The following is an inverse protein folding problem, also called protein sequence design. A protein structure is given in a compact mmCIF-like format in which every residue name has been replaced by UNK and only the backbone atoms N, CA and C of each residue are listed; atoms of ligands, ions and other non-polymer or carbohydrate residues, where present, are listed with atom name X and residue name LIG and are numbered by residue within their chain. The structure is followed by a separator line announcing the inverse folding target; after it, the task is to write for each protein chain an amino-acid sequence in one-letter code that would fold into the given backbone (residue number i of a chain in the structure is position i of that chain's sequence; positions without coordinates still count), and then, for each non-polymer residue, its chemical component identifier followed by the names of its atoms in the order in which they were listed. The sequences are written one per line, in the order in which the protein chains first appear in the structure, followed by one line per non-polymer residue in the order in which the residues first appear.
data_IF_186453574709
#
_entry.id   IF_186453574709
#
_cell.length_a   1.000
_cell.length_b   1.000
_cell.length_c   1.000
_cell.angle_alpha   90.00
_cell.angle_beta   90.00
_cell.angle_gamma   90.00
#
_symmetry.space_group_name_H-M   'P 1'
#
loop_
_entity.id
_entity.type
_entity.pdbx_description
1 polymer ?
#
# COMPACT_ATOMS: atom_id res chain seq x y z
N UNK A 1 -14.14 11.02 0.93
CA UNK A 1 -12.85 10.22 2.04
C UNK A 1 -12.65 10.83 3.52
N UNK A 2 -13.17 11.81 3.27
CA UNK A 2 -13.25 11.75 5.00
C UNK A 2 -14.45 10.96 5.79
N UNK A 3 -14.21 10.70 6.92
CA UNK A 3 -15.04 9.59 7.74
C UNK A 3 -15.57 10.49 8.54
N UNK A 4 -17.04 10.94 8.77
CA UNK A 4 -17.77 11.60 9.52
C UNK A 4 -18.62 10.58 10.42
N UNK A 5 -18.11 8.75 10.24
CA UNK A 5 -18.76 8.09 11.66
C UNK A 5 -17.75 8.15 13.12
N UNK A 6 -18.80 8.13 13.91
CA UNK A 6 -18.60 8.58 15.39
C UNK A 6 -17.37 9.66 15.51
N UNK A 7 -17.82 10.90 14.86
CA UNK A 7 -17.11 12.14 15.21
C UNK A 7 -17.73 12.56 16.44
N UNK A 8 -16.94 13.18 17.16
CA UNK A 8 -17.84 13.82 18.00
C UNK A 8 -17.30 15.23 18.31
N UNK A 9 -18.60 16.05 18.36
CA UNK A 9 -17.98 17.66 18.14
C UNK A 9 -18.70 18.08 19.69
N UNK A 10 -17.90 19.17 20.30
CA UNK A 10 -18.25 19.69 21.17
C UNK A 10 -17.84 21.58 20.96
N UNK A 11 -18.97 22.26 21.64
CA UNK A 11 -18.78 23.23 21.50
C UNK A 11 -18.24 23.65 23.39
N UNK A 12 -17.13 24.84 23.33
CA UNK A 12 -17.09 25.91 24.98
C UNK A 12 -16.97 26.92 24.30
N UNK A 13 -16.75 27.45 25.56
CA UNK A 13 -16.81 29.27 25.40
C UNK A 13 -15.05 29.14 26.20
N UNK A 14 -14.52 30.61 25.01
CA UNK A 14 -12.97 30.92 25.47
C UNK A 14 -13.28 31.82 27.05
N UNK A 15 -12.81 32.32 27.12
CA UNK A 15 -12.40 33.76 27.99
C UNK A 15 -13.10 34.81 27.71
N UNK A 16 -13.40 35.16 26.96
CA UNK A 16 -14.56 36.16 25.73
C UNK A 16 -15.43 35.71 25.70
N UNK A 17 -15.91 34.49 26.05
CA UNK A 17 -17.45 34.42 25.09
C UNK A 17 -17.37 34.15 23.87
N UNK A 18 -16.46 33.58 23.28
CA UNK A 18 -16.33 33.34 21.53
C UNK A 18 -16.73 31.71 21.93
N UNK A 19 -17.63 31.09 20.84
CA UNK A 19 -17.32 29.97 20.61
C UNK A 19 -16.21 29.10 20.20
N UNK A 20 -15.53 27.93 21.04
CA UNK A 20 -14.63 26.98 20.86
C UNK A 20 -15.15 25.88 19.98
N UNK A 21 -14.96 25.66 19.05
CA UNK A 21 -15.45 24.21 18.03
C UNK A 21 -14.13 23.22 18.56
N UNK A 22 -14.47 21.89 19.23
CA UNK A 22 -13.53 21.15 19.65
C UNK A 22 -14.07 19.52 18.39
N UNK A 23 -13.29 19.29 17.65
CA UNK A 23 -13.58 17.72 16.66
C UNK A 23 -12.70 16.88 16.99
N UNK A 24 -13.34 15.65 17.58
CA UNK A 24 -12.38 14.53 17.63
C UNK A 24 -13.08 13.00 16.65
N UNK A 25 -11.90 12.42 16.54
CA UNK A 25 -12.21 11.36 15.51
C UNK A 25 -12.94 11.41 14.01
N UNK A 26 -12.51 12.48 13.66
CA UNK A 26 -12.46 13.45 12.39
C UNK A 26 -11.28 12.50 11.76
N UNK A 27 -11.29 11.71 10.78
CA UNK A 27 -10.38 10.87 9.56
C UNK A 27 -10.70 10.23 8.39
N UNK A 28 -9.41 9.84 7.82
CA UNK A 28 -9.75 9.64 6.67
C UNK A 28 -9.46 8.58 6.40
N UNK A 29 -10.63 7.61 5.44
CA UNK A 29 -10.74 6.69 5.25
C UNK A 29 -9.88 5.57 4.10
N UNK A 30 -9.35 6.33 3.39
CA UNK A 30 -7.85 5.93 3.19
C UNK A 30 -6.26 6.05 3.66
N UNK A 31 -5.46 4.76 4.52
CA UNK A 31 -4.85 5.23 5.26
C UNK A 31 -3.75 5.73 4.80
N UNK A 32 -3.27 5.95 3.53
CA UNK A 32 -2.19 6.46 2.78
C UNK A 32 -2.15 7.85 2.98
N UNK A 33 -3.51 8.32 2.65
CA UNK A 33 -4.08 9.93 2.74
C UNK A 33 -3.69 10.25 4.39
N UNK A 34 -4.69 9.21 5.27
CA UNK A 34 -4.13 9.39 6.78
C UNK A 34 -3.14 9.86 7.20
N UNK A 35 -2.24 8.96 6.44
CA UNK A 35 -0.98 9.04 6.90
C UNK A 35 -0.40 10.56 6.74
N UNK A 36 -0.53 10.72 5.24
CA UNK A 36 0.27 12.19 4.81
C UNK A 36 -0.47 13.10 5.42
N UNK A 37 -1.66 13.56 5.68
CA UNK A 37 -2.61 14.63 5.77
C UNK A 37 -3.38 14.93 7.59
N UNK A 38 -3.16 13.45 8.07
CA UNK A 38 -4.37 14.03 9.15
C UNK A 38 -3.41 14.93 10.33
N UNK A 39 -2.38 14.76 10.51
CA UNK A 39 -1.87 15.79 11.33
C UNK A 39 -1.70 16.98 10.52
N UNK A 40 -1.34 17.07 9.33
CA UNK A 40 -1.43 18.42 8.78
C UNK A 40 -2.14 19.48 8.91
N UNK A 41 -3.41 18.71 8.49
CA UNK A 41 -4.99 19.25 8.01
C UNK A 41 -5.98 18.64 8.70
N UNK A 42 -6.11 17.51 9.13
CA UNK A 42 -7.19 17.01 9.77
C UNK A 42 -7.60 17.28 10.85
N UNK A 43 -6.27 17.20 11.93
CA UNK A 43 -5.90 17.84 12.97
C UNK A 43 -6.27 19.42 13.13
N UNK A 44 -6.17 20.18 11.85
CA UNK A 44 -5.87 21.71 12.54
C UNK A 44 -7.72 22.32 12.13
N UNK A 45 -8.99 21.51 11.48
CA UNK A 45 -9.61 21.57 10.81
C UNK A 45 -10.66 22.29 11.95
N UNK A 46 -10.62 22.43 13.42
CA UNK A 46 -11.53 23.20 13.96
C UNK A 46 -11.05 24.17 14.39
N UNK A 47 -10.05 24.38 14.19
CA UNK A 47 -9.10 25.43 14.42
C UNK A 47 -9.42 26.72 13.34
N UNK A 48 -9.40 26.08 11.82
CA UNK A 48 -9.18 26.44 10.97
C UNK A 48 -11.08 27.26 10.31
N UNK A 49 -11.87 26.39 11.16
CA UNK A 49 -13.47 26.60 10.84
C UNK A 49 -13.14 28.58 10.91
N UNK A 50 -13.79 29.34 9.76
CA UNK A 50 -14.04 30.88 10.07
C UNK A 50 -14.95 30.98 11.71
N UNK A 51 -14.66 32.05 11.97
CA UNK A 51 -15.39 32.31 13.17
C UNK A 51 -16.99 32.82 13.01
N UNK A 52 -17.50 33.85 11.75
CA UNK A 52 -18.49 33.41 11.66
C UNK A 52 -19.65 32.11 11.65
N UNK A 53 -18.70 31.09 10.80
CA UNK A 53 -19.40 29.76 10.69
C UNK A 53 -19.29 28.95 12.00
N UNK A 54 -18.33 29.22 12.97
CA UNK A 54 -18.59 28.50 14.33
C UNK A 54 -19.91 29.08 15.17
N UNK A 55 -20.01 30.16 15.26
CA UNK A 55 -20.93 30.91 15.77
C UNK A 55 -22.43 30.61 14.92
N UNK A 56 -22.10 30.11 13.76
CA UNK A 56 -24.22 29.83 13.44
C UNK A 56 -23.83 28.68 13.57
N UNK A 57 -22.61 27.64 13.56
CA UNK A 57 -23.00 26.04 14.03
C UNK A 57 -23.00 25.73 15.87
N UNK A 58 -22.46 26.96 16.28
CA UNK A 58 -23.16 26.76 18.20
C UNK A 58 -24.37 27.75 18.30
N UNK A 59 -25.20 28.25 17.57
CA UNK A 59 -26.45 28.66 17.28
C UNK A 59 -27.42 27.14 16.95
N UNK A 60 -27.15 26.33 16.32
CA UNK A 60 -27.77 25.27 15.60
C UNK A 60 -27.06 24.59 17.03
N UNK A 61 -25.95 24.07 17.68
CA UNK A 61 -25.51 23.09 18.13
C UNK A 61 -26.03 23.08 19.79
N UNK A 62 -26.67 24.46 20.14
CA UNK A 62 -27.83 24.66 21.28
C UNK A 62 -28.71 23.66 21.34
N UNK A 63 -29.51 24.40 20.10
CA UNK A 63 -30.90 23.50 19.52
C UNK A 63 -31.34 22.56 19.14
N UNK A 64 -30.08 21.94 18.99
CA UNK A 64 -30.51 20.74 18.42
C UNK A 64 -31.31 19.41 18.60
N UNK A 65 -31.41 20.01 20.15
CA UNK A 65 -32.32 19.02 21.05
C UNK A 65 -33.94 19.19 21.15
N UNK A 66 -34.13 20.63 20.62
CA UNK A 66 -35.46 21.12 20.19
C UNK A 66 -36.18 20.11 19.58
N UNK A 67 -35.45 19.91 17.75
CA UNK A 67 -35.96 18.94 17.08
C UNK A 67 -35.23 18.55 15.96
N UNK A 68 -35.83 17.22 15.12
CA UNK A 68 -34.71 16.77 14.59
C UNK A 68 -34.51 17.73 13.16
N UNK A 69 -35.17 18.28 12.71
CA UNK A 69 -34.83 19.36 11.89
C UNK A 69 -33.62 20.22 12.04
N UNK A 70 -33.64 20.77 13.05
CA UNK A 70 -32.58 21.31 13.76
C UNK A 70 -31.53 20.66 14.28
N UNK A 71 -31.11 19.61 14.28
CA UNK A 71 -30.23 18.80 14.27
C UNK A 71 -29.85 18.10 12.98
N UNK A 72 -30.45 18.20 12.29
CA UNK A 72 -30.45 17.44 10.68
C UNK A 72 -29.68 18.51 9.85
N UNK A 73 -30.14 19.98 9.91
CA UNK A 73 -29.69 21.04 9.55
C UNK A 73 -28.15 21.11 10.02
N UNK A 74 -27.62 20.83 11.52
CA UNK A 74 -26.73 20.80 12.06
C UNK A 74 -25.78 20.22 11.73
N UNK A 75 -25.79 18.58 11.42
CA UNK A 75 -24.57 17.68 10.82
C UNK A 75 -24.71 18.00 9.37
N UNK A 76 -25.51 18.94 8.77
CA UNK A 76 -25.49 19.34 6.77
C UNK A 76 -24.12 20.57 7.40
N UNK A 77 -24.79 21.74 7.56
CA UNK A 77 -23.62 22.72 7.82
C UNK A 77 -22.22 22.30 8.66
N UNK A 78 -22.03 21.54 9.48
CA UNK A 78 -21.22 21.09 9.97
C UNK A 78 -20.14 19.99 8.94
N UNK A 79 -21.00 19.39 8.65
CA UNK A 79 -20.38 18.59 7.21
C UNK A 79 -19.78 19.52 5.88
N UNK A 80 -20.01 20.05 6.03
CA UNK A 80 -19.96 20.99 4.65
C UNK A 80 -18.94 22.44 5.12
N UNK A 81 -18.68 23.01 6.44
CA UNK A 81 -17.84 23.41 6.69
C UNK A 81 -16.56 22.47 7.05
N UNK A 82 -16.30 21.37 7.57
CA UNK A 82 -15.23 20.51 7.52
C UNK A 82 -14.99 20.71 6.23
N UNK A 83 -15.72 20.45 5.30
CA UNK A 83 -15.38 19.73 3.79
C UNK A 83 -14.57 21.25 2.96
N UNK A 84 -15.36 21.71 3.05
CA UNK A 84 -14.45 23.74 2.69
C UNK A 84 -13.27 23.90 3.31
N UNK A 85 -13.25 23.88 4.70
CA UNK A 85 -12.06 23.88 5.32
C UNK A 85 -10.86 22.53 4.80
N UNK A 86 -11.15 21.79 4.94
CA UNK A 86 -9.52 20.87 3.78
C UNK A 86 -9.66 21.17 2.88
N UNK A 87 -10.99 21.40 1.91
CA UNK A 87 -10.48 22.20 0.81
C UNK A 87 -9.87 23.41 0.37
N UNK A 88 -10.22 24.14 1.33
CA UNK A 88 -9.10 25.28 1.40
C UNK A 88 -7.57 25.33 1.76
N UNK A 89 -7.57 24.43 2.78
CA UNK A 89 -5.65 23.86 3.20
C UNK A 89 -5.22 23.15 2.13
N UNK A 90 -6.60 22.14 1.71
CA UNK A 90 -5.25 21.47 0.67
C UNK A 90 -5.32 22.01 -0.84
N UNK A 91 -6.26 22.88 -0.75
CA UNK A 91 -5.76 24.26 -2.10
C UNK A 91 -4.67 24.99 -1.73
N UNK A 92 -4.45 25.62 -0.80
CA UNK A 92 -3.29 26.19 0.10
C UNK A 92 -1.91 25.50 -0.35
N UNK A 93 -1.70 24.21 0.28
CA UNK A 93 -0.95 23.06 0.34
C UNK A 93 -0.45 22.94 -0.82
N UNK A 94 -1.12 22.54 -2.13
CA UNK A 94 -0.69 21.94 -3.41
C UNK A 94 -0.38 23.30 -4.18
N UNK A 95 -0.43 24.70 -3.48
CA UNK A 95 -0.14 26.29 -4.29
C UNK A 95 1.02 26.10 -3.56
N UNK A 96 1.94 25.91 -2.59
CA UNK A 96 2.87 25.84 -1.81
C UNK A 96 4.31 25.61 -2.99
N UNK A 97 5.17 26.62 -2.96
CA UNK A 97 6.63 26.33 -3.48
C UNK A 97 6.98 24.96 -2.12
N UNK A 98 6.99 25.00 -1.45
CA UNK A 98 7.55 23.99 -0.36
C UNK A 98 6.68 22.62 -0.47
N UNK A 99 7.12 21.39 -1.07
CA UNK A 99 6.12 20.35 -0.77
C UNK A 99 5.44 19.96 0.71
N UNK A 100 4.13 20.06 0.77
CA UNK A 100 3.72 19.14 1.80
C UNK A 100 4.50 18.07 2.27
N UNK A 101 5.35 17.83 3.07
CA UNK A 101 6.07 16.23 3.27
C UNK A 101 5.08 15.34 3.14
N UNK A 102 5.24 14.15 3.26
CA UNK A 102 5.94 13.67 1.98
C UNK A 102 4.91 12.75 1.14
N UNK A 103 4.61 13.33 -0.17
CA UNK A 103 4.09 12.20 -1.08
C UNK A 103 5.03 11.13 -2.12
N UNK A 104 6.34 11.59 -1.73
CA UNK A 104 7.47 10.93 -2.78
C UNK A 104 8.98 10.31 -1.49
N UNK A 105 9.54 9.44 -1.82
CA UNK A 105 10.63 9.29 -1.89
C UNK A 105 11.82 9.79 -2.87
N UNK A 106 12.59 10.31 -2.96
CA UNK A 106 13.69 9.46 -4.00
C UNK A 106 14.39 8.47 -3.48
N UNK A 107 15.23 7.66 -4.45
CA UNK A 107 16.12 6.66 -4.32
C UNK A 107 17.24 6.30 -3.87
N UNK A 108 17.29 6.93 -2.92
CA UNK A 108 18.21 7.32 -1.69
C UNK A 108 18.97 7.50 -0.41
N UNK A 109 17.84 6.46 0.30
CA UNK A 109 18.49 6.82 1.74
C UNK A 109 18.82 5.70 2.47
N UNK A 110 20.04 4.81 1.34
CA UNK A 110 20.73 4.21 1.50
C UNK A 110 21.96 3.96 3.17
N UNK A 111 22.51 5.36 3.07
CA UNK A 111 23.28 5.28 4.25
C UNK A 111 23.42 6.83 4.99
N UNK A 112 22.51 7.19 5.50
CA UNK A 112 22.49 8.51 6.49
C UNK A 112 20.57 8.79 6.58
N UNK A 113 21.07 9.87 7.61
CA UNK A 113 19.46 10.15 8.14
C UNK A 113 19.34 11.44 7.41
N UNK A 114 18.02 11.97 6.44
CA UNK A 114 17.90 13.29 5.93
C UNK A 114 16.54 13.44 6.59
N UNK A 115 16.58 15.19 6.88
CA UNK A 115 15.61 15.64 7.31
C UNK A 115 15.07 16.62 6.05
N UNK A 116 13.95 16.79 5.27
CA UNK A 116 14.33 17.80 4.54
C UNK A 116 14.99 17.57 2.77
N UNK A 117 14.24 17.19 2.00
CA UNK A 117 14.52 17.51 0.28
C UNK A 117 15.85 18.72 -0.06
N UNK A 118 16.93 17.94 -0.26
CA UNK A 118 17.92 18.72 -1.63
C UNK A 118 18.44 17.51 -2.26
N UNK A 119 17.32 16.82 -3.93
CA UNK A 119 18.52 16.84 -5.18
C UNK A 119 18.58 17.91 -5.42
N UNK A 120 19.53 17.90 -5.62
CA UNK A 120 19.97 18.32 -7.23
C UNK A 120 20.80 18.24 -8.45
N UNK A 121 20.19 19.04 -9.24
CA UNK A 121 19.03 19.97 -9.78
C UNK A 121 17.38 19.78 -8.81
N UNK A 122 17.28 20.99 -7.92
CA UNK A 122 15.66 20.75 -6.85
C UNK A 122 14.82 20.42 -7.66
N UNK A 123 14.22 19.33 -8.02
CA UNK A 123 12.57 18.87 -8.64
C UNK A 123 11.89 19.51 -8.00
N UNK A 124 11.23 20.92 -8.98
CA UNK A 124 10.48 21.56 -8.89
C UNK A 124 9.02 21.08 -10.01
N UNK A 125 8.44 20.63 -8.28
CA UNK A 125 6.92 19.91 -9.26
C UNK A 125 6.07 20.93 -9.30
N UNK A 126 5.11 21.35 -10.60
CA UNK A 126 4.29 22.10 -10.60
C UNK A 126 3.15 21.69 -10.33
N UNK A 127 1.83 22.59 -9.97
CA UNK A 127 0.32 22.30 -9.34
C UNK A 127 0.39 20.78 -10.08
N UNK A 128 0.09 20.96 -11.47
CA UNK A 128 -0.57 19.73 -11.93
C UNK A 128 0.33 18.31 -11.85
N UNK A 129 0.80 18.62 -11.44
CA UNK A 129 1.68 17.20 -10.97
C UNK A 129 1.89 16.76 -9.58
N UNK A 130 1.46 17.75 -8.36
CA UNK A 130 0.98 17.21 -7.34
C UNK A 130 -0.49 17.19 -7.14
N UNK A 131 -1.19 17.53 -8.53
CA UNK A 131 -2.50 16.95 -8.17
C UNK A 131 -2.57 15.98 -8.82
N UNK A 132 -2.17 15.19 -9.77
CA UNK A 132 -1.93 14.09 -10.07
C UNK A 132 -1.76 13.25 -9.22
N UNK A 133 -0.30 13.69 -8.54
CA UNK A 133 0.08 12.20 -7.61
C UNK A 133 -0.86 12.29 -6.43
N UNK A 134 -1.79 13.58 -5.91
CA UNK A 134 -2.66 13.29 -5.21
C UNK A 134 -3.78 12.45 -5.33
N UNK A 135 -4.55 13.01 -6.45
CA UNK A 135 -5.53 11.66 -7.23
C UNK A 135 -5.09 10.20 -7.46
N UNK A 136 -3.65 9.99 -7.56
CA UNK A 136 -2.72 8.89 -7.73
C UNK A 136 -2.88 8.30 -6.14
N UNK A 137 -3.21 8.86 -5.25
CA UNK A 137 -2.83 8.50 -3.61
C UNK A 137 -4.50 7.69 -2.84
N UNK A 138 -5.40 8.99 -3.96
CA UNK A 138 -6.49 9.18 -3.51
C UNK A 138 -7.27 7.70 -3.98
N UNK A 139 -6.85 7.52 -4.70
CA UNK A 139 -7.13 6.19 -5.78
C UNK A 139 -6.36 4.99 -5.42
N UNK A 140 -5.64 4.96 -4.40
CA UNK A 140 -4.53 3.70 -4.03
C UNK A 140 -5.78 2.20 -3.39
N UNK A 141 -5.19 1.32 -4.39
CA UNK A 141 -5.87 0.04 -3.34
C UNK A 141 -4.87 -0.27 -1.87
N UNK A 142 -5.50 0.24 -0.87
CA UNK A 142 -4.26 0.20 0.45
C UNK A 142 -4.46 -1.27 1.10
N UNK A 143 -3.43 -1.13 1.83
CA UNK A 143 -2.78 -2.45 3.01
C UNK A 143 -2.04 -2.03 4.11
N UNK A 144 -1.92 -2.84 5.24
CA UNK A 144 -0.69 -2.51 6.21
C UNK A 144 -0.01 -3.70 6.37
N UNK A 145 1.10 -3.63 6.74
CA UNK A 145 2.04 -4.61 7.33
C UNK A 145 2.78 -3.72 8.76
N UNK A 146 2.21 -4.84 9.70
CA UNK A 146 2.98 -4.08 10.65
C UNK A 146 2.74 -2.84 10.90
N UNK A 147 3.57 -1.81 11.07
CA UNK A 147 3.33 -0.62 11.29
C UNK A 147 3.36 0.65 9.84
N UNK A 148 3.59 -0.14 8.49
CA UNK A 148 3.51 0.11 7.58
C UNK A 148 2.63 0.36 6.93
N UNK A 149 2.16 1.29 6.01
CA UNK A 149 1.38 1.88 5.16
C UNK A 149 1.49 1.33 3.69
N UNK A 150 0.30 0.55 2.84
CA UNK A 150 1.06 0.30 1.42
C UNK A 150 -0.28 0.80 0.77
N UNK A 151 0.30 1.39 -0.78
CA UNK A 151 -1.26 1.89 -1.25
C UNK A 151 -0.81 1.20 -2.65
N UNK A 152 -1.24 0.78 -3.17
CA UNK A 152 -1.30 0.29 -4.98
C UNK A 152 -2.03 1.15 -5.58
N UNK A 153 -1.51 2.12 -6.23
CA UNK A 153 -2.42 2.73 -7.46
C UNK A 153 -1.64 2.00 -8.99
N UNK A 154 -3.54 1.89 -9.65
CA UNK A 154 -2.92 0.97 -10.70
C UNK A 154 -3.94 2.46 -11.68
N UNK A 155 -2.97 2.12 -13.02
CA UNK A 155 -3.71 3.80 -13.86
C UNK A 155 -5.30 2.70 -14.15
N UNK A 156 -5.84 3.90 -14.98
CA UNK A 156 -7.55 3.69 -15.16
C UNK A 156 -7.83 2.28 -16.22
N UNK A 157 -7.19 2.56 -16.93
CA UNK A 157 -7.08 1.12 -18.06
C UNK A 157 -6.97 -0.24 -16.69
N UNK A 158 -6.20 -0.14 -15.95
CA UNK A 158 -6.53 -1.45 -15.22
C UNK A 158 -7.05 -1.73 -13.77
N UNK A 159 -7.54 -0.82 -13.35
CA UNK A 159 -8.04 -0.21 -11.70
C UNK A 159 -9.29 -1.11 -11.85
N UNK A 160 -9.87 -1.07 -12.85
CA UNK A 160 -11.78 -2.20 -12.80
C UNK A 160 -11.37 -3.70 -12.83
N UNK A 161 -10.44 -3.98 -13.77
CA UNK A 161 -9.77 -5.16 -14.06
C UNK A 161 -9.28 -5.53 -12.46
N UNK A 162 -8.10 -4.86 -11.73
CA UNK A 162 -7.66 -5.30 -10.59
C UNK A 162 -8.57 -5.73 -9.33
N UNK A 163 -9.02 -4.72 -9.25
CA UNK A 163 -10.37 -4.71 -8.18
C UNK A 163 -11.78 -5.70 -8.66
N UNK A 164 -11.62 -6.21 -10.20
CA UNK A 164 -12.73 -7.10 -9.75
C UNK A 164 -12.10 -8.66 -9.22
N UNK A 165 -11.07 -8.74 -9.59
CA UNK A 165 -9.68 -9.88 -9.15
C UNK A 165 -9.74 -10.13 -8.16
N UNK A 166 -9.19 -8.76 -6.88
CA UNK A 166 -9.13 -8.32 -5.74
C UNK A 166 -10.15 -8.81 -5.00
N UNK A 167 -12.06 -8.67 -5.66
CA UNK A 167 -12.91 -9.09 -4.68
C UNK A 167 -13.19 -10.19 -4.73
N UNK A 168 -12.54 -10.74 -5.33
CA UNK A 168 -12.79 -12.68 -5.05
C UNK A 168 -11.97 -13.00 -3.88
N UNK A 169 -10.80 -12.23 -3.63
CA UNK A 169 -9.97 -12.61 -2.36
C UNK A 169 -10.18 -11.26 -1.48
N UNK A 170 -10.45 -10.83 -1.43
CA UNK A 170 -10.88 -9.68 0.19
C UNK A 170 -12.32 -8.75 -0.14
N UNK A 171 -12.85 -8.47 1.10
CA UNK A 171 -13.45 -7.52 1.46
C UNK A 171 -13.72 -6.42 0.69
N UNK A 172 -14.99 -5.89 -0.11
CA UNK A 172 -14.80 -4.55 -0.42
C UNK A 172 -14.16 -3.40 -0.34
N UNK A 173 -13.93 -3.40 0.97
CA UNK A 173 -13.17 -1.98 1.50
C UNK A 173 -11.69 -1.98 0.99
N UNK A 174 -11.12 -1.59 -0.16
CA UNK A 174 -9.68 -2.00 -0.70
C UNK A 174 -9.28 -0.45 0.62
N UNK A 175 -10.14 -0.17 1.06
CA UNK A 175 -9.07 1.32 2.41
C UNK A 175 -8.27 -0.08 3.26
N UNK A 176 -8.40 -0.63 3.63
CA UNK A 176 -7.69 -1.04 4.43
C UNK A 176 -7.65 -2.78 4.75
N UNK A 177 -6.92 -3.09 3.69
CA UNK A 177 -6.81 -4.54 3.14
C UNK A 177 -5.60 -4.79 4.07
N UNK A 178 -6.02 -6.37 4.75
CA UNK A 178 -5.21 -6.82 5.84
C UNK A 178 -3.82 -7.96 4.29
N UNK A 179 -2.88 -7.68 4.11
CA UNK A 179 -2.05 -7.76 3.01
C UNK A 179 -1.60 -9.24 3.69
N UNK A 180 -1.74 -9.82 5.07
CA UNK A 180 -1.40 -10.88 5.42
C UNK A 180 -2.65 -12.14 4.84
N UNK A 181 -4.03 -11.59 4.86
CA UNK A 181 -4.76 -12.21 4.29
C UNK A 181 -4.86 -12.70 3.10
N UNK A 182 -4.54 -12.06 2.11
CA UNK A 182 -3.77 -12.16 0.39
C UNK A 182 -2.92 -13.07 0.62
N UNK A 183 -1.54 -12.90 1.01
CA UNK A 183 -0.24 -13.54 1.22
C UNK A 183 -0.94 -14.78 1.24
N UNK A 184 -1.41 -15.44 2.32
CA UNK A 184 -1.66 -16.44 3.51
C UNK A 184 -0.18 -16.63 3.72
N UNK A 185 0.72 -15.70 4.79
CA UNK A 185 2.20 -16.05 5.14
C UNK A 185 1.91 -14.58 6.56
N UNK A 186 2.30 -15.67 7.08
CA UNK A 186 3.02 -15.04 8.59
C UNK A 186 4.53 -14.56 8.84
N UNK A 187 4.86 -13.17 7.86
CA UNK A 187 5.96 -12.67 7.86
C UNK A 187 6.33 -11.44 9.08
N UNK A 188 7.82 -11.75 9.73
CA UNK A 188 8.16 -10.77 11.22
C UNK A 188 8.92 -9.34 9.93
N UNK A 189 9.18 -9.62 9.10
CA UNK A 189 9.33 -7.85 8.06
C UNK A 189 9.14 -8.43 6.70
N UNK A 190 8.86 -7.09 5.85
CA UNK A 190 8.50 -7.36 4.44
C UNK A 190 9.17 -5.79 3.51
N UNK A 191 9.63 -6.04 3.10
CA UNK A 191 10.41 -4.80 1.87
C UNK A 191 9.16 -4.21 1.17
N UNK A 192 9.72 -3.02 0.85
CA UNK A 192 8.14 -2.24 -0.24
C UNK A 192 8.13 -3.26 -1.02
N UNK A 193 8.75 -3.61 -1.77
CA UNK A 193 8.73 -4.58 -3.00
C UNK A 193 8.07 -5.98 -2.94
N UNK A 194 8.30 -6.37 -1.82
CA UNK A 194 8.20 -7.99 -1.53
C UNK A 194 6.16 -7.91 -0.99
N UNK A 195 6.17 -6.97 -0.42
CA UNK A 195 4.54 -6.33 -0.31
C UNK A 195 3.76 -5.88 -1.66
N UNK A 196 4.42 -5.67 -2.71
CA UNK A 196 3.59 -4.88 -3.95
C UNK A 196 3.77 -6.82 -4.71
N UNK A 197 4.63 -7.84 -4.66
CA UNK A 197 4.40 -8.71 -5.37
C UNK A 197 3.72 -9.66 -4.88
N UNK A 198 3.05 -9.43 -3.21
CA UNK A 198 1.70 -10.34 -2.59
C UNK A 198 1.01 -9.87 -3.34
N UNK A 199 1.06 -8.41 -3.13
CA UNK A 199 -0.06 -7.49 -3.80
C UNK A 199 -0.37 -7.94 -5.24
N UNK A 200 0.18 -8.53 -6.01
CA UNK A 200 0.12 -8.54 -7.58
C UNK A 200 0.26 -10.40 -7.91
N UNK A 201 0.49 -10.69 -7.49
CA UNK A 201 0.79 -12.33 -7.45
C UNK A 201 -0.03 -12.68 -7.97
N UNK A 202 -1.67 -12.79 -6.68
CA UNK A 202 -3.11 -13.56 -7.27
C UNK A 202 -3.56 -13.04 -8.27
N UNK A 203 -3.16 -11.83 -8.92
CA UNK A 203 -3.95 -10.89 -9.33
C UNK A 203 -3.47 -11.76 -10.91
N UNK A 204 -1.80 -11.69 -10.98
CA UNK A 204 -1.09 -11.71 -12.26
C UNK A 204 -1.49 -13.34 -12.75
N UNK A 205 -1.39 -14.41 -11.65
CA UNK A 205 -1.81 -15.40 -11.55
C UNK A 205 -3.29 -15.72 -12.22
N UNK A 206 -4.06 -14.66 -11.92
CA UNK A 206 -5.46 -15.44 -12.41
C UNK A 206 -5.23 -14.98 -13.71
N UNK A 207 -4.81 -13.08 -13.85
CA UNK A 207 -4.66 -12.82 -15.52
C UNK A 207 -4.35 -13.85 -16.36
N UNK A 208 -3.02 -14.69 -15.82
CA UNK A 208 -2.68 -15.98 -16.74
C UNK A 208 -3.83 -16.55 -16.55
N UNK A 209 -4.51 -17.15 -15.50
CA UNK A 209 -5.34 -18.16 -16.22
C UNK A 209 -6.85 -18.06 -16.78
N UNK A 210 -6.77 -16.97 -17.51
CA UNK A 210 -7.91 -16.44 -17.87
C UNK A 210 -7.45 -15.64 -19.22
N UNK A 211 -6.07 -16.03 -19.58
CA UNK A 211 -5.70 -15.38 -20.58
C UNK A 211 -5.54 -14.12 -21.11
N UNK A 212 -5.48 -13.06 -19.31
CA UNK A 212 -5.55 -11.69 -19.36
C UNK A 212 -4.33 -11.73 -20.13
N UNK A 213 -3.57 -10.15 -20.38
CA UNK A 213 -2.39 -9.50 -20.34
C UNK A 213 -2.70 -8.43 -19.61
N UNK A 214 -1.66 -8.04 -18.46
CA UNK A 214 -1.55 -6.72 -17.86
C UNK A 214 -1.07 -5.54 -18.52
N UNK A 215 -1.89 -4.76 -19.21
CA UNK A 215 -0.91 -3.55 -20.78
C UNK A 215 -1.29 -2.62 -19.70
N UNK A 216 -1.36 -2.49 -18.08
CA UNK A 216 -1.38 -1.20 -17.68
C UNK A 216 -0.64 -1.12 -16.55
N UNK A 217 -0.14 0.63 -15.96
CA UNK A 217 1.10 0.92 -15.16
C UNK A 217 0.41 0.68 -13.84
N UNK A 218 1.61 0.19 -13.09
CA UNK A 218 0.76 0.22 -11.40
C UNK A 218 2.38 0.68 -10.55
N UNK A 219 1.48 1.94 -9.55
CA UNK A 219 2.47 2.23 -8.85
C UNK A 219 2.32 2.01 -7.10
N UNK A 220 3.57 2.03 -6.31
CA UNK A 220 3.68 1.89 -5.68
C UNK A 220 3.68 2.94 -4.27
N UNK A 221 2.81 3.03 -3.54
CA UNK A 221 3.18 3.95 -2.51
C UNK A 221 3.32 3.54 -0.89
N UNK A 222 4.38 3.81 -0.23
CA UNK A 222 4.77 3.45 1.31
C UNK A 222 4.99 4.36 1.82
N UNK A 223 4.44 4.09 3.13
CA UNK A 223 4.37 5.29 4.57
C UNK A 223 5.50 3.59 5.39
N UNK A 224 6.25 4.28 5.45
CA UNK A 224 7.43 3.09 6.96
C UNK A 224 7.48 3.90 8.21
N UNK A 225 6.79 3.50 9.53
CA UNK A 225 6.74 3.84 10.31
C UNK A 225 7.70 2.86 11.87
N UNK A 226 8.32 3.59 11.96
CA UNK A 226 9.13 3.15 13.18
C UNK A 226 8.80 3.99 14.71
N UNK A 227 7.62 3.47 14.67
CA UNK A 227 6.56 3.52 16.01
C UNK A 227 6.15 5.16 16.20
N UNK A 228 6.18 5.69 17.70
CA UNK A 228 6.19 6.79 17.77
C UNK A 228 6.74 8.36 17.04
N UNK A 229 7.70 7.91 16.21
CA UNK A 229 8.82 8.71 15.38
C UNK A 229 8.94 9.03 14.29
N UNK A 230 9.35 9.44 13.81
CA UNK A 230 9.56 9.69 11.78
C UNK A 230 8.78 9.11 11.18
N UNK A 231 8.11 9.41 10.24
CA UNK A 231 7.37 8.59 9.24
C UNK A 231 8.23 9.16 8.10
N UNK A 232 8.81 7.44 7.11
CA UNK A 232 9.30 7.67 5.69
C UNK A 232 8.08 7.78 4.63
N UNK A 233 8.35 8.27 3.58
CA UNK A 233 7.25 8.02 2.48
C UNK A 233 8.35 7.53 1.14
N UNK A 234 7.97 6.45 0.92
CA UNK A 234 8.13 5.76 -0.65
C UNK A 234 7.02 5.59 -1.61
N UNK A 235 7.66 5.79 -3.18
CA UNK A 235 6.38 5.69 -3.74
C UNK A 235 7.60 4.87 -5.29
N UNK A 236 6.86 4.14 -5.95
CA UNK A 236 7.50 3.27 -6.71
C UNK A 236 6.59 3.01 -8.27
N UNK A 237 7.64 3.43 -9.46
CA UNK A 237 6.70 3.23 -10.56
C UNK A 237 7.30 2.03 -11.15
N UNK A 238 5.83 1.24 -11.71
CA UNK A 238 6.84 -0.22 -12.26
C UNK A 238 5.68 0.34 -13.84
N UNK A 239 6.40 0.87 -14.65
CA UNK A 239 6.16 1.29 -16.41
C UNK A 239 5.67 -0.28 -16.81
N UNK A 240 6.42 -1.55 -16.69
CA UNK A 240 6.32 -2.46 -17.31
C UNK A 240 5.78 -3.72 -16.81
N UNK A 241 4.86 -3.86 -16.30
CA UNK A 241 3.49 -4.82 -15.37
C UNK A 241 3.78 -6.19 -16.64
N UNK A 242 3.32 -5.69 -18.01
CA UNK A 242 3.64 -6.61 -19.27
C UNK A 242 4.68 -7.40 -19.02
N UNK A 243 5.78 -6.34 -19.18
CA UNK A 243 6.96 -7.17 -19.79
C UNK A 243 7.43 -8.19 -18.16
N UNK A 244 7.20 -7.93 -16.89
CA UNK A 244 7.36 -8.60 -15.78
C UNK A 244 6.24 -9.78 -15.96
N UNK A 245 5.00 -9.87 -16.30
CA UNK A 245 3.93 -10.91 -16.92
C UNK A 245 4.74 -11.75 -17.58
N UNK A 246 4.93 -11.34 -18.87
CA UNK A 246 5.48 -12.41 -19.96
C UNK A 246 6.90 -12.68 -19.65
N UNK A 247 7.61 -11.76 -18.58
CA UNK A 247 8.94 -13.36 -18.27
C UNK A 247 8.47 -14.01 -16.87
N UNK A 248 7.61 -13.98 -16.08
CA UNK A 248 6.78 -14.52 -15.37
C UNK A 248 6.46 -16.01 -15.76
N UNK A 249 5.23 -15.77 -16.88
CA UNK A 249 4.82 -16.80 -17.32
C UNK A 249 5.07 -17.33 -18.88
N UNK A 250 5.14 -16.36 -20.30
CA UNK A 250 5.85 -16.78 -21.47
C UNK A 250 6.97 -16.62 -21.58
N UNK A 251 8.25 -16.58 -21.25
CA UNK A 251 9.38 -16.44 -21.64
C UNK A 251 9.85 -17.88 -21.74
N UNK A 252 10.37 -17.79 -23.45
CA UNK A 252 10.64 -19.07 -24.17
C UNK A 252 11.77 -19.86 -23.40
N UNK A 253 13.10 -18.51 -23.38
CA UNK A 253 14.08 -19.53 -22.47
C UNK A 253 13.55 -20.39 -21.08
N UNK A 254 12.42 -19.61 -20.29
CA UNK A 254 12.14 -20.50 -19.56
C UNK A 254 11.31 -21.74 -19.26
N UNK A 255 11.00 -22.38 -20.65
CA UNK A 255 10.46 -23.13 -20.75
C UNK A 255 11.36 -24.54 -21.39
N UNK A 256 11.16 -25.44 -20.73
CA UNK A 256 11.58 -27.05 -21.62
C UNK A 256 11.36 -26.91 -22.69
N UNK A 257 11.87 -28.05 -23.31
CA UNK A 257 12.00 -28.57 -24.86
C UNK A 257 10.04 -29.34 -25.07
N UNK A 258 9.64 -29.26 -24.19
CA UNK A 258 8.08 -30.00 -23.71
C UNK A 258 7.09 -28.90 -23.86
N UNK A 259 7.21 -27.35 -23.30
CA UNK A 259 6.63 -26.21 -23.09
C UNK A 259 6.50 -26.08 -21.42
N UNK A 260 7.09 -26.95 -20.66
CA UNK A 260 7.11 -26.48 -19.65
C UNK A 260 7.68 -25.50 -18.64
N UNK A 261 7.17 -24.49 -17.65
CA UNK A 261 7.94 -23.91 -17.33
C UNK A 261 9.41 -24.27 -16.37
N UNK A 262 10.23 -23.79 -16.61
CA UNK A 262 11.60 -24.03 -15.66
C UNK A 262 11.79 -23.23 -14.76
N UNK A 263 11.28 -22.07 -14.58
CA UNK A 263 10.88 -21.14 -13.02
C UNK A 263 9.61 -22.22 -12.52
N UNK A 264 8.80 -22.74 -12.70
CA UNK A 264 7.87 -23.28 -12.02
C UNK A 264 8.45 -24.94 -11.65
N UNK A 265 9.61 -25.29 -12.63
CA UNK A 265 10.01 -26.82 -12.32
C UNK A 265 10.80 -26.66 -11.13
N UNK A 266 11.55 -25.56 -11.05
CA UNK A 266 12.42 -25.06 -9.93
C UNK A 266 12.05 -24.83 -8.56
N UNK A 267 10.72 -23.65 -8.55
CA UNK A 267 10.47 -23.40 -7.77
C UNK A 267 9.30 -25.05 -7.31
N UNK A 268 8.60 -25.58 -8.32
CA UNK A 268 8.38 -27.13 -8.06
C UNK A 268 9.00 -28.10 -7.13
N UNK A 269 10.28 -27.95 -7.33
CA UNK A 269 11.48 -28.79 -6.61
C UNK A 269 11.73 -28.45 -5.30
N UNK A 270 11.67 -26.47 -5.27
CA UNK A 270 12.23 -25.94 -3.77
C UNK A 270 10.80 -26.27 -2.85
N UNK A 271 9.64 -26.71 -3.47
CA UNK A 271 8.59 -26.23 -3.19
C UNK A 271 7.96 -28.15 -2.58
N UNK A 272 7.73 -27.80 -0.55
CA UNK A 272 8.16 -29.25 0.10
C UNK A 272 7.14 -30.25 -0.71
N UNK A 273 5.41 -29.49 -0.84
CA UNK A 273 4.67 -30.46 -1.79
C UNK A 273 5.04 -31.47 -2.63
N UNK A 274 6.42 -31.59 -2.94
CA UNK A 274 6.96 -32.41 -4.43
C UNK A 274 8.01 -32.98 -3.77
N UNK A 275 8.48 -32.72 -2.39
CA UNK A 275 9.05 -33.39 -1.87
C UNK A 275 9.27 -34.97 -1.04
N UNK A 276 9.70 -35.90 -1.12
CA UNK A 276 9.92 -37.18 -0.87
C UNK A 276 9.02 -37.71 0.83
N UNK A 277 8.27 -36.68 1.54
CA UNK A 277 8.36 -36.43 2.82
C UNK A 277 7.20 -36.78 3.47
N UNK A 278 7.21 -37.34 4.89
CA UNK A 278 5.88 -37.86 5.51
C UNK A 278 5.25 -35.75 5.33
N UNK A 279 4.17 -36.23 5.27
CA UNK A 279 3.02 -35.44 4.85
C UNK A 279 2.93 -34.32 6.66
N UNK A 280 2.80 -34.83 7.81
CA UNK A 280 2.66 -34.25 8.97
C UNK A 280 3.88 -33.42 8.89
N UNK A 281 4.90 -33.26 8.32
CA UNK A 281 6.49 -33.03 8.64
C UNK A 281 6.12 -31.96 7.70
N UNK A 282 6.02 -32.09 6.09
CA UNK A 282 5.32 -31.54 5.15
C UNK A 282 4.26 -30.07 5.75
N UNK A 283 3.08 -30.42 6.38
CA UNK A 283 2.52 -30.01 6.45
C UNK A 283 3.19 -28.29 7.75
N UNK A 284 4.43 -28.88 8.52
CA UNK A 284 4.57 -27.79 9.65
C UNK A 284 5.70 -27.18 9.58
N UNK A 285 6.30 -27.09 8.04
CA UNK A 285 7.50 -26.43 7.49
C UNK A 285 6.86 -26.07 6.20
N UNK A 286 5.48 -26.18 5.61
CA UNK A 286 5.11 -25.73 4.39
C UNK A 286 5.09 -23.94 4.19
N UNK A 287 4.80 -22.94 5.25
CA UNK A 287 4.80 -22.03 5.42
C UNK A 287 6.34 -20.96 5.46
N UNK A 288 7.50 -21.77 5.92
CA UNK A 288 8.28 -21.20 6.28
C UNK A 288 8.98 -21.68 4.67
N UNK A 289 8.58 -22.35 3.90
CA UNK A 289 9.46 -22.83 2.55
C UNK A 289 9.16 -22.00 1.57
N UNK A 290 7.48 -21.60 1.74
CA UNK A 290 7.00 -20.84 1.10
C UNK A 290 7.69 -19.83 0.98
N UNK A 291 8.12 -18.55 2.02
CA UNK A 291 8.61 -17.36 2.53
C UNK A 291 9.93 -17.36 1.80
N UNK A 292 10.73 -18.46 2.08
CA UNK A 292 12.02 -18.45 1.34
C UNK A 292 12.12 -19.02 0.12
N UNK A 293 11.17 -19.18 -0.73
CA UNK A 293 11.04 -19.06 -2.38
C UNK A 293 10.27 -17.99 -2.52
N UNK A 294 9.52 -17.72 -2.16
CA UNK A 294 8.92 -16.52 -2.52
C UNK A 294 10.12 -14.53 -2.78
N UNK A 295 11.09 -15.19 -1.29
CA UNK A 295 11.96 -14.31 -0.88
C UNK A 295 13.26 -14.87 -2.64
N UNK A 296 13.66 -15.77 -2.92
CA UNK A 296 14.45 -16.32 -3.57
C UNK A 296 13.78 -15.57 -4.69
N UNK A 297 13.07 -15.51 -5.05
CA UNK A 297 11.82 -14.81 -6.53
C UNK A 297 12.08 -13.67 -6.56
N UNK A 298 11.74 -12.54 -5.68
CA UNK A 298 12.10 -11.74 -5.36
C UNK A 298 13.20 -11.10 -5.28
N UNK A 299 14.09 -11.81 -5.39
CA UNK A 299 15.62 -11.38 -5.17
C UNK A 299 15.94 -11.74 -6.53
N UNK A 300 15.57 -13.19 -7.41
CA UNK A 300 15.95 -13.31 -8.78
C UNK A 300 15.35 -12.42 -9.50
N UNK A 301 13.78 -11.82 -9.88
CA UNK A 301 13.34 -11.40 -10.37
C UNK A 301 13.61 -10.00 -10.39
N UNK A 302 13.89 -9.22 -9.44
CA UNK A 302 13.85 -7.85 -9.25
C UNK A 302 15.21 -7.03 -8.81
N UNK A 303 16.34 -8.14 -8.42
CA UNK A 303 17.86 -7.59 -8.50
C UNK A 303 18.46 -8.06 -9.12
N UNK A 304 18.02 -9.16 -10.22
CA UNK A 304 18.96 -10.03 -11.24
C UNK A 304 20.57 -10.79 -9.94
N UNK A 305 19.18 -11.38 -8.73
CA UNK A 305 20.66 -11.86 -7.78
C UNK A 305 20.09 -13.12 -7.74
N UNK A 306 20.98 -14.01 -6.73
CA UNK A 306 20.13 -15.33 -6.18
C UNK A 306 20.68 -15.13 -4.80
N UNK A 307 19.75 -14.81 -3.83
CA UNK A 307 19.29 -14.82 -2.74
C UNK A 307 19.87 -16.45 -1.95
N UNK A 308 21.30 -16.37 -1.69
CA UNK A 308 21.84 -17.30 -1.52
C UNK A 308 20.95 -18.02 -0.46
N UNK A 309 21.11 -17.06 0.59
CA UNK A 309 20.53 -17.84 2.20
C UNK A 309 19.44 -18.43 1.78
N UNK A 310 18.77 -18.13 0.83
CA UNK A 310 17.52 -18.71 0.81
C UNK A 310 17.16 -20.44 0.20
N UNK A 311 18.28 -20.05 -1.05
CA UNK A 311 18.93 -21.44 -1.17
C UNK A 311 19.26 -21.96 -0.05
N UNK A 312 20.45 -21.58 0.17
CA UNK A 312 20.78 -23.07 1.09
C UNK A 312 19.80 -23.34 2.39
N UNK A 313 19.07 -22.20 3.01
CA UNK A 313 18.24 -22.82 4.00
C UNK A 313 17.07 -23.79 3.35
N UNK A 314 16.27 -23.71 2.02
CA UNK A 314 15.70 -24.89 1.04
C UNK A 314 16.47 -25.80 1.43
N UNK A 315 17.92 -25.89 0.73
CA UNK A 315 18.33 -27.51 0.26
C UNK A 315 18.55 -28.04 2.10
N UNK A 316 19.02 -27.03 3.06
CA UNK A 316 18.96 -27.68 4.67
C UNK A 316 18.10 -28.24 4.91
N UNK A 317 16.78 -27.38 4.58
CA UNK A 317 15.46 -28.11 4.98
C UNK A 317 15.40 -29.39 4.04
N UNK A 318 15.37 -29.06 2.88
CA UNK A 318 15.22 -30.16 2.39
C UNK A 318 16.34 -31.52 2.73
N UNK A 319 17.16 -31.46 3.23
CA UNK A 319 18.16 -32.66 4.02
C UNK A 319 17.72 -33.06 4.93
N UNK A 320 17.08 -32.10 6.08
CA UNK A 320 16.41 -32.47 7.26
C UNK A 320 15.60 -33.29 7.22
N UNK A 321 14.80 -33.20 6.12
CA UNK A 321 13.25 -33.73 5.84
C UNK A 321 13.49 -35.06 5.36
N UNK A 322 14.35 -35.31 4.81
CA UNK A 322 14.85 -36.73 3.74
C UNK A 322 14.84 -36.30 2.40
N UNK A 323 14.49 -35.20 2.13
CA UNK A 323 14.81 -35.16 0.59
C UNK A 323 16.13 -34.89 0.17
N UNK A 324 16.49 -36.10 -1.08
CA UNK A 324 18.17 -35.18 -1.58
C UNK A 324 18.39 -35.38 -3.14
N UNK A 325 16.93 -35.10 -3.81
CA UNK A 325 16.55 -34.73 -5.08
C UNK A 325 17.20 -33.44 -5.52
N UNK A 326 17.96 -33.37 -6.35
CA UNK A 326 18.05 -32.24 -6.43
C UNK A 326 17.82 -30.79 -7.23
N UNK A 327 17.89 -29.62 -7.14
CA UNK A 327 16.51 -28.24 -7.57
C UNK A 327 17.22 -28.52 -9.17
N UNK A 328 15.97 -28.81 -9.49
CA UNK A 328 16.05 -28.72 -11.06
C UNK A 328 16.10 -27.33 -11.74
N UNK A 329 16.80 -27.20 -13.06
CA UNK A 329 17.05 -25.87 -13.27
C UNK A 329 17.92 -24.76 -12.74
N UNK A 330 18.47 -25.01 -11.56
CA UNK A 330 18.68 -24.02 -10.68
C UNK A 330 20.21 -23.16 -11.55
N UNK A 331 21.06 -23.82 -11.90
CA UNK A 331 22.29 -23.75 -12.95
C UNK A 331 22.00 -22.45 -13.68
N UNK A 332 20.91 -23.11 -14.98
CA UNK A 332 20.42 -22.51 -15.66
C UNK A 332 19.43 -21.27 -15.53
N UNK A 333 18.79 -21.48 -14.17
CA UNK A 333 17.98 -19.92 -13.74
C UNK A 333 19.39 -18.78 -13.34
N UNK A 334 20.07 -19.60 -12.85
CA UNK A 334 21.55 -18.90 -12.51
C UNK A 334 21.82 -18.22 -13.87
N UNK A 335 22.31 -18.94 -15.27
CA UNK A 335 22.77 -18.69 -15.93
C UNK A 335 22.17 -17.52 -16.86
N UNK A 336 21.10 -17.13 -16.42
CA UNK A 336 20.01 -15.84 -17.07
C UNK A 336 20.63 -14.50 -16.53
N UNK A 337 20.96 -15.00 -15.09
CA UNK A 337 21.23 -13.34 -14.20
C UNK A 337 22.79 -12.91 -15.41
#
# INVERSE_FOLDING_TARGET
QITFDNVEVNFTQDKRGAPKLSIKRLSLRNPILKSTMQSSIISNVSIQIPKQKKEELYSLWVRREENKRIRDEFEEKFREAVIETVYNSLKSKLSSLDLPTPIFPTSVARDETPNYYISQPSEKYVPATKLELFNKLSNSICGRFGRNVYGLYVSEEGFETVKSLLRKYITPDFSNIDIFRLAEIKLNKVEPFECLFYLLDKILSDMYRHNLIPEYSVELFVVEGVGGGKKFFSHYVIPNLTEIFYKLYYGKEKYDKFGGSKIKAMISSLLLENWKVDRILKKRNLDIAHMHIDRLLYYLFFHKKLYIDSILFLEDLKIKLGDVTPILFLEEVMSWI
#
